data_IF_173583931155
#
_entry.id   IF_173583931155
#
_cell.length_a   1.000
_cell.length_b   1.000
_cell.length_c   1.000
_cell.angle_alpha   90.00
_cell.angle_beta   90.00
_cell.angle_gamma   90.00
#
_symmetry.space_group_name_H-M   'P 1'
#
loop_
_entity.id
_entity.type
_entity.pdbx_description
1 polymer ?
#
# COMPACT_ATOMS: atom_id res chain seq x y z
N UNK A 1 -10.09 -2.00 -23.49
CA UNK A 1 -10.80 -2.23 -21.66
C UNK A 1 -10.67 -2.98 -20.47
N UNK A 2 -9.33 -3.98 -21.19
CA UNK A 2 -8.55 -5.48 -20.40
C UNK A 2 -7.89 -4.01 -19.78
N UNK A 3 -7.37 -3.04 -19.50
CA UNK A 3 -6.00 -2.44 -18.60
C UNK A 3 -6.62 -2.02 -17.69
N UNK A 4 -7.70 -1.19 -17.95
CA UNK A 4 -8.78 -0.12 -16.77
C UNK A 4 -9.40 -1.17 -16.06
N UNK A 5 -9.68 -2.27 -16.05
CA UNK A 5 -9.98 -3.84 -14.87
C UNK A 5 -8.74 -3.64 -14.32
N UNK A 6 -7.27 -3.90 -14.45
CA UNK A 6 -6.47 -4.04 -13.73
C UNK A 6 -6.40 -3.39 -12.76
N UNK A 7 -6.47 -2.28 -13.13
CA UNK A 7 -6.18 -0.87 -12.08
C UNK A 7 -6.74 -0.70 -10.97
N UNK A 8 -7.89 -0.92 -11.62
CA UNK A 8 -9.47 -0.74 -10.22
C UNK A 8 -9.18 -1.76 -9.06
N UNK A 9 -8.56 -3.00 -9.23
CA UNK A 9 -8.34 -4.04 -8.52
C UNK A 9 -6.89 -3.75 -7.69
N UNK A 10 -5.74 -3.52 -8.13
CA UNK A 10 -4.56 -2.82 -7.94
C UNK A 10 -4.86 -1.98 -6.85
N UNK A 11 -5.67 -0.99 -7.43
CA UNK A 11 -5.87 0.73 -6.35
C UNK A 11 -6.72 -0.26 -5.02
N UNK A 12 -7.59 -1.22 -5.34
CA UNK A 12 -7.77 -1.98 -3.75
C UNK A 12 -7.24 -2.63 -2.81
N UNK A 13 -6.14 -3.27 -3.05
CA UNK A 13 -4.95 -4.17 -3.15
C UNK A 13 -4.51 -2.70 -1.99
N UNK A 14 -4.04 -1.83 -2.23
CA UNK A 14 -3.12 -0.68 -2.06
C UNK A 14 -3.99 -0.25 -0.84
N UNK A 15 -5.12 0.14 -1.42
CA UNK A 15 -6.20 0.57 -0.04
C UNK A 15 -6.16 -0.07 0.74
N UNK A 16 -6.37 -1.64 0.87
CA UNK A 16 -6.42 -2.54 2.10
C UNK A 16 -5.11 -2.42 2.74
N UNK A 17 -3.90 -2.42 2.27
CA UNK A 17 -2.53 -2.63 2.97
C UNK A 17 -2.24 -1.13 3.63
N UNK A 18 -3.20 -0.08 3.12
CA UNK A 18 -2.73 1.05 4.04
C UNK A 18 -3.93 1.40 5.18
N UNK A 19 -4.85 0.33 5.32
CA UNK A 19 -5.87 -0.11 6.02
C UNK A 19 -5.25 -0.75 7.40
N UNK A 20 -4.33 -1.57 6.84
CA UNK A 20 -3.76 -2.63 7.35
C UNK A 20 -2.37 -1.74 8.37
N UNK A 21 -1.58 -1.08 7.65
CA UNK A 21 -0.85 -0.38 7.88
C UNK A 21 -1.44 0.77 9.03
N UNK A 22 -2.08 1.39 9.10
CA UNK A 22 -2.84 2.07 9.38
C UNK A 22 -3.55 1.60 10.95
N UNK A 23 -3.71 0.67 10.84
CA UNK A 23 -4.07 -0.18 12.00
C UNK A 23 -2.87 -0.80 12.74
N UNK A 24 -2.34 -1.01 12.16
CA UNK A 24 -0.47 -1.79 12.80
C UNK A 24 0.13 -0.08 13.41
N UNK A 25 0.37 0.64 13.12
CA UNK A 25 0.59 2.05 13.87
C UNK A 25 -0.35 2.95 14.46
N UNK A 26 -1.44 2.24 14.79
CA UNK A 26 -2.56 2.95 15.76
C UNK A 26 -3.69 4.43 15.05
N UNK A 27 -3.54 4.02 13.45
CA UNK A 27 -3.91 5.44 13.35
C UNK A 27 -5.08 5.20 12.56
N UNK A 28 -5.68 6.03 12.33
CA UNK A 28 -7.01 6.43 10.98
C UNK A 28 -6.31 6.50 10.01
N UNK A 29 -7.12 5.73 8.96
CA UNK A 29 -7.02 5.91 7.37
C UNK A 29 -6.47 6.92 7.05
N UNK A 30 -7.49 8.40 7.41
CA UNK A 30 -7.46 9.85 6.65
C UNK A 30 -5.75 9.98 7.48
N UNK A 31 -5.42 9.93 8.46
CA UNK A 31 -4.83 10.21 9.36
C UNK A 31 -2.81 9.62 8.07
N UNK A 32 -3.11 8.18 7.94
CA UNK A 32 -2.45 7.87 7.36
C UNK A 32 -2.17 8.32 5.89
N UNK A 33 -3.28 8.59 5.05
CA UNK A 33 -3.17 9.12 3.74
C UNK A 33 -2.57 10.85 3.93
N UNK A 34 -3.01 11.62 5.05
CA UNK A 34 -1.88 12.35 5.44
C UNK A 34 -0.69 12.60 5.20
N UNK A 35 -0.06 11.08 6.04
CA UNK A 35 0.67 10.98 6.61
C UNK A 35 1.73 10.83 4.85
N UNK A 36 1.34 9.69 3.78
CA UNK A 36 1.51 9.50 2.56
C UNK A 36 1.74 10.12 1.90
N UNK A 37 1.05 11.52 1.57
CA UNK A 37 0.53 12.65 1.11
C UNK A 37 2.37 13.17 1.18
N UNK A 38 2.57 13.37 2.86
CA UNK A 38 3.49 14.49 3.17
C UNK A 38 4.56 13.82 2.85
N UNK A 39 4.85 12.68 2.98
CA UNK A 39 6.10 11.49 3.16
C UNK A 39 6.69 11.25 1.33
N UNK A 40 5.63 10.84 0.57
CA UNK A 40 6.13 10.30 -0.80
C UNK A 40 5.74 10.92 -1.91
N UNK A 41 4.51 12.22 -1.02
CA UNK A 41 3.85 13.21 -2.67
C UNK A 41 2.79 12.52 -2.81
N UNK A 42 2.44 11.33 -2.36
CA UNK A 42 1.35 10.30 -2.84
C UNK A 42 0.39 10.22 -2.63
N UNK A 43 -1.62 10.52 -3.20
CA UNK A 43 -2.49 10.18 -3.05
C UNK A 43 -3.26 9.06 -3.12
N UNK A 44 -3.58 8.61 -2.04
CA UNK A 44 -4.13 6.83 -2.01
C UNK A 44 -5.67 7.29 -2.96
N UNK A 45 -6.20 8.62 -3.01
CA UNK A 45 -7.36 8.52 -3.71
C UNK A 45 -7.22 8.52 -4.74
N UNK A 46 -5.84 8.71 -5.48
CA UNK A 46 -5.52 9.37 -6.96
C UNK A 46 -4.72 8.31 -7.68
N UNK A 47 -4.47 7.11 -7.19
CA UNK A 47 -3.49 5.94 -7.56
C UNK A 47 -3.54 5.82 -8.27
N UNK A 48 -4.70 5.45 -9.57
CA UNK A 48 -5.59 4.84 -10.72
C UNK A 48 -4.93 5.85 -11.94
N UNK A 49 -4.54 7.36 -11.66
CA UNK A 49 -3.76 8.22 -12.63
C UNK A 49 -2.22 8.18 -12.26
N UNK A 50 -2.15 7.57 -11.45
CA UNK A 50 -0.63 7.72 -10.97
C UNK A 50 0.17 6.99 -10.20
N UNK A 51 0.16 5.54 -11.88
CA UNK A 51 1.39 4.15 -11.78
C UNK A 51 2.87 4.18 -10.97
N UNK A 52 3.44 5.63 -11.07
CA UNK A 52 4.49 5.66 -10.24
C UNK A 52 4.59 6.03 -8.74
N UNK A 53 3.34 6.64 -8.54
CA UNK A 53 3.01 6.77 -6.87
C UNK A 53 2.55 5.61 -6.51
N UNK A 54 1.67 4.76 -7.58
CA UNK A 54 1.84 3.52 -6.80
C UNK A 54 2.82 2.28 -6.28
N UNK A 55 3.64 2.44 -7.48
CA UNK A 55 4.83 1.63 -7.46
C UNK A 55 5.38 2.08 -6.07
N UNK A 56 6.16 3.54 -5.66
CA UNK A 56 6.56 3.98 -4.55
C UNK A 56 5.64 3.69 -3.49
N UNK A 57 4.46 3.59 -3.27
CA UNK A 57 3.60 3.73 -1.95
C UNK A 57 3.62 2.15 -1.81
N UNK A 58 3.77 0.77 -2.79
CA UNK A 58 4.03 -0.44 -2.23
C UNK A 58 5.54 -0.59 -1.65
N UNK A 59 6.30 0.05 -2.07
CA UNK A 59 7.44 0.03 -2.12
C UNK A 59 7.77 0.48 -0.39
N UNK A 60 6.93 1.37 -0.10
CA UNK A 60 7.25 1.72 0.92
C UNK A 60 6.51 1.20 1.99
N UNK A 61 5.71 0.50 1.86
CA UNK A 61 4.65 -0.13 2.69
C UNK A 61 5.55 -1.46 2.86
N UNK A 62 6.09 -2.11 1.87
CA UNK A 62 7.20 -2.95 2.12
C UNK A 62 8.28 -2.91 2.61
N UNK A 63 8.92 -2.12 2.87
CA UNK A 63 10.02 -1.34 3.46
C UNK A 63 9.60 -1.41 5.18
N UNK A 64 8.17 -1.08 5.56
CA UNK A 64 7.50 -1.01 6.81
C UNK A 64 7.07 -2.31 7.10
N UNK A 65 7.16 -3.22 6.49
CA UNK A 65 6.32 -4.52 7.18
C UNK A 65 6.92 -4.19 8.40
N UNK A 66 6.05 -5.14 9.06
CA UNK A 66 6.19 -5.90 10.65
C UNK A 66 7.17 -7.22 10.48
N UNK A 67 7.80 -8.14 11.37
CA UNK A 67 8.57 -8.40 11.78
C UNK A 67 7.44 -10.03 11.49
N UNK A 68 6.68 -10.25 11.47
CA UNK A 68 5.57 -11.32 12.00
C UNK A 68 5.04 -11.23 9.82
N UNK A 69 5.32 -10.44 9.39
CA UNK A 69 5.39 -10.83 7.89
C UNK A 69 6.19 -11.18 7.18
N UNK A 70 7.39 -10.94 7.65
CA UNK A 70 8.89 -11.97 7.51
C UNK A 70 8.34 -13.27 7.21
N UNK A 71 8.02 -13.73 8.51
CA UNK A 71 8.36 -15.19 8.68
C UNK A 71 7.48 -16.06 7.80
N UNK A 72 6.35 -15.60 7.20
CA UNK A 72 6.07 -16.15 5.97
C UNK A 72 6.73 -16.79 4.67
N UNK A 73 8.19 -15.88 4.50
CA UNK A 73 9.24 -16.11 2.99
C UNK A 73 9.71 -17.96 3.58
N UNK A 74 10.08 -18.22 4.82
CA UNK A 74 10.57 -18.86 5.21
C UNK A 74 9.87 -20.87 5.28
N UNK A 75 8.37 -20.72 5.32
CA UNK A 75 7.90 -21.29 5.19
C UNK A 75 7.33 -22.43 3.56
N UNK A 76 7.41 -21.27 2.64
CA UNK A 76 7.38 -21.11 1.25
C UNK A 76 8.34 -22.66 0.16
N UNK A 77 9.59 -22.76 1.34
CA UNK A 77 10.65 -23.46 0.46
C UNK A 77 10.86 -24.52 1.40
N UNK A 78 10.21 -25.16 1.86
CA UNK A 78 10.60 -26.38 2.59
C UNK A 78 8.95 -27.30 2.19
#
# INVERSE_FOLDING_TARGET
>A
MILKSLTVKKCKIMLSLCQSMAKHKGMTLDEMREFIIKKLNVDIKKLDTNPVGMLLLYEYLYSQRPATCRNEEKKRFH
#
